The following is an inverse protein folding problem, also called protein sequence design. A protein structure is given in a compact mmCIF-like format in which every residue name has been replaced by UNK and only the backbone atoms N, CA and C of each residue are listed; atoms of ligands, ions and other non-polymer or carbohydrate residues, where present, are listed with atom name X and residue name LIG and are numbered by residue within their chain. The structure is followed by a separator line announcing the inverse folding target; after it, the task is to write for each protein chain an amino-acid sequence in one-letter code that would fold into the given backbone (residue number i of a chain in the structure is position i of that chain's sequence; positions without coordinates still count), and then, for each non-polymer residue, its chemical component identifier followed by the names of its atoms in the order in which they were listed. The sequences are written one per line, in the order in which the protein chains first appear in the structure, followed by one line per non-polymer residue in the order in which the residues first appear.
data_IF_658650079618
#
_entry.id   IF_658650079618
#
_cell.length_a   1.000
_cell.length_b   1.000
_cell.length_c   1.000
_cell.angle_alpha   90.00
_cell.angle_beta   90.00
_cell.angle_gamma   90.00
#
_symmetry.space_group_name_H-M   'P 1'
#
loop_
_entity.id
_entity.type
_entity.pdbx_description
1 polymer ?
#
# COMPACT_ATOMS: atom_id res chain seq x y z
N UNK A 1 -9.91 23.15 11.35
CA UNK A 1 -11.37 22.00 10.45
C UNK A 1 -10.53 21.61 9.35
N UNK A 2 -10.07 22.56 8.25
CA UNK A 2 -10.11 21.71 6.94
C UNK A 2 -9.29 20.84 6.56
N UNK A 3 -8.34 20.39 7.21
CA UNK A 3 -7.25 19.64 7.04
C UNK A 3 -7.65 18.08 6.91
N UNK A 4 -8.96 18.02 8.60
CA UNK A 4 -9.25 16.54 8.90
C UNK A 4 -10.09 16.09 7.32
N UNK A 5 -10.99 17.77 7.06
CA UNK A 5 -11.82 16.82 6.02
C UNK A 5 -11.28 16.27 4.71
N UNK A 6 -10.18 17.10 4.44
CA UNK A 6 -9.16 16.76 3.18
C UNK A 6 -8.68 15.76 3.67
N UNK A 7 -8.36 14.98 4.30
CA UNK A 7 -7.95 13.76 4.86
C UNK A 7 -9.00 12.65 4.41
N UNK A 8 -10.56 12.85 4.69
CA UNK A 8 -11.30 11.88 4.71
C UNK A 8 -12.12 12.11 3.54
N UNK A 9 -11.71 12.98 2.10
CA UNK A 9 -12.07 13.10 1.06
C UNK A 9 -11.08 12.38 -0.16
N UNK A 10 -10.04 12.78 0.47
CA UNK A 10 -9.00 11.56 -0.24
C UNK A 10 -8.99 10.41 0.16
N UNK A 11 -8.86 9.85 1.42
CA UNK A 11 -9.22 8.89 1.58
C UNK A 11 -10.35 7.99 0.86
N UNK A 12 -11.62 8.71 0.82
CA UNK A 12 -12.62 8.30 -0.11
C UNK A 12 -12.03 8.43 -1.36
N UNK A 13 -11.34 9.01 -1.93
CA UNK A 13 -11.08 9.07 -3.56
C UNK A 13 -10.23 7.84 -3.68
N UNK A 14 -9.40 7.57 -2.95
CA UNK A 14 -8.72 5.58 -2.63
C UNK A 14 -9.49 4.78 -2.82
N UNK A 15 -10.02 5.14 -1.92
CA UNK A 15 -11.21 3.40 -1.69
C UNK A 15 -12.46 3.34 -2.80
N UNK A 16 -12.61 5.17 -3.64
CA UNK A 16 -13.03 5.24 -4.79
C UNK A 16 -12.34 4.04 -6.14
N UNK A 17 -11.06 4.58 -6.29
CA UNK A 17 -9.90 3.97 -6.86
C UNK A 17 -9.71 2.69 -6.73
N UNK A 18 -9.62 2.11 -5.51
CA UNK A 18 -9.93 0.79 -5.04
C UNK A 18 -10.79 0.01 -6.25
N UNK A 19 -11.60 0.43 -5.89
CA UNK A 19 -13.34 0.02 -6.26
C UNK A 19 -13.12 -0.21 -7.90
N UNK A 20 -13.19 0.56 -8.54
CA UNK A 20 -13.07 0.63 -9.58
C UNK A 20 -11.58 0.06 -10.76
N UNK A 21 -10.32 -0.13 -9.95
CA UNK A 21 -9.41 -0.95 -10.25
C UNK A 21 -9.84 -2.36 -10.25
N UNK A 22 -10.58 -2.97 -9.44
CA UNK A 22 -10.85 -4.14 -8.74
C UNK A 22 -12.09 -4.47 -9.76
N UNK A 23 -12.76 -3.86 -10.20
CA UNK A 23 -13.51 -4.71 -11.42
C UNK A 23 -13.03 -4.83 -12.57
N UNK A 24 -12.16 -3.78 -13.25
CA UNK A 24 -11.48 -3.67 -14.32
C UNK A 24 -10.00 -5.08 -13.88
N UNK A 25 -9.56 -4.98 -12.70
CA UNK A 25 -7.90 -6.53 -12.05
C UNK A 25 -9.33 -7.38 -12.67
N UNK A 26 -10.97 -8.00 -12.25
CA UNK A 26 -11.60 -9.06 -12.76
C UNK A 26 -11.49 -9.21 -14.20
N UNK A 27 -11.98 -8.27 -14.41
CA UNK A 27 -11.89 -8.19 -16.10
C UNK A 27 -11.04 -8.63 -17.08
N UNK A 28 -9.94 -8.45 -16.35
CA UNK A 28 -8.49 -8.29 -17.14
C UNK A 28 -8.26 -9.95 -16.38
N UNK A 29 -8.60 -10.84 -15.55
CA UNK A 29 -8.36 -12.13 -14.99
C UNK A 29 -9.14 -12.76 -16.09
N UNK A 30 -10.45 -12.64 -16.30
CA UNK A 30 -11.74 -13.20 -17.03
C UNK A 30 -10.76 -13.30 -18.22
N UNK A 31 -9.71 -12.35 -19.00
CA UNK A 31 -8.95 -12.33 -20.15
C UNK A 31 -7.91 -13.15 -20.53
N UNK A 32 -7.44 -13.38 -19.23
CA UNK A 32 -6.03 -13.84 -19.59
C UNK A 32 -4.68 -12.60 -19.86
N UNK A 33 -5.59 -11.23 -19.37
CA UNK A 33 -4.85 -10.31 -20.02
C UNK A 33 -3.58 -9.88 -19.14
N UNK A 34 -2.72 -9.17 -19.62
CA UNK A 34 -1.20 -8.82 -19.13
C UNK A 34 -1.50 -7.46 -18.11
N UNK A 35 -2.63 -7.06 -18.73
CA UNK A 35 -2.93 -5.44 -17.92
C UNK A 35 -3.38 -5.95 -16.27
N UNK A 36 -3.40 -7.29 -15.91
CA UNK A 36 -3.46 -7.53 -14.65
C UNK A 36 -2.62 -7.29 -13.76
N UNK A 37 -0.93 -6.85 -14.04
CA UNK A 37 0.11 -6.27 -13.59
C UNK A 37 0.04 -5.45 -13.10
N UNK A 38 -0.36 -4.39 -13.94
CA UNK A 38 -0.30 -2.83 -14.13
C UNK A 38 -1.26 -2.85 -13.18
N UNK A 39 -2.60 -2.99 -12.90
CA UNK A 39 -3.69 -3.56 -11.83
C UNK A 39 -3.23 -3.87 -11.17
N UNK A 40 -2.79 -4.72 -10.77
CA UNK A 40 -2.04 -5.08 -9.27
C UNK A 40 -1.35 -3.89 -8.53
N UNK A 41 -0.29 -3.74 -9.29
CA UNK A 41 0.53 -2.50 -9.12
C UNK A 41 -0.15 -1.20 -8.56
N UNK A 42 -0.84 -1.03 -9.34
CA UNK A 42 -2.11 0.47 -8.94
C UNK A 42 -2.54 -0.07 -7.61
N UNK A 43 -3.62 -1.15 -7.40
CA UNK A 43 -4.02 -0.86 -6.10
C UNK A 43 -3.46 -1.37 -4.89
N UNK A 44 -1.94 -2.03 -5.32
CA UNK A 44 -1.02 -1.73 -4.29
C UNK A 44 -0.65 -0.18 -3.90
N UNK A 45 -0.34 0.74 -4.78
CA UNK A 45 -0.09 2.03 -4.93
C UNK A 45 -1.52 2.88 -4.13
N UNK A 46 -2.47 2.34 -4.16
CA UNK A 46 -3.86 3.24 -4.02
C UNK A 46 -3.63 2.46 -2.19
N UNK A 47 -3.53 1.18 -2.16
CA UNK A 47 -3.10 0.90 -0.45
C UNK A 47 -2.33 1.91 0.20
N UNK A 48 -1.14 1.90 -0.33
CA UNK A 48 0.19 2.45 0.18
C UNK A 48 -0.02 4.20 0.65
N UNK A 49 -0.91 4.49 -0.41
CA UNK A 49 -1.32 6.16 -0.47
C UNK A 49 -2.29 6.12 0.85
N UNK A 50 -3.11 5.56 0.91
CA UNK A 50 -3.64 5.26 1.90
C UNK A 50 -3.25 5.38 3.32
N UNK A 51 -2.38 4.63 3.64
CA UNK A 51 -1.61 4.48 4.61
C UNK A 51 -0.41 6.10 5.20
N UNK A 52 0.24 6.34 3.98
CA UNK A 52 0.42 7.34 3.79
C UNK A 52 -0.37 8.94 4.45
N UNK A 53 -1.60 8.59 3.60
CA UNK A 53 -2.33 9.70 4.12
C UNK A 53 -3.24 9.63 5.39
N UNK A 54 -3.18 8.63 5.79
CA UNK A 54 -3.64 8.29 7.47
C UNK A 54 -2.65 9.19 8.30
N UNK A 55 -1.42 9.37 7.89
CA UNK A 55 -0.26 9.58 8.57
C UNK A 55 -0.15 11.31 8.30
N UNK A 56 -1.40 12.05 7.79
CA UNK A 56 -1.44 13.38 7.63
C UNK A 56 -0.67 14.22 8.58
N UNK A 57 -0.62 14.33 9.65
CA UNK A 57 -0.08 15.33 10.25
C UNK A 57 1.56 14.79 10.37
N UNK A 58 2.08 14.09 10.14
CA UNK A 58 3.39 13.49 9.54
C UNK A 58 3.78 13.74 7.75
N UNK A 59 2.98 14.03 7.01
CA UNK A 59 3.08 14.41 5.97
C UNK A 59 3.49 16.37 5.64
N UNK A 60 2.06 16.63 6.90
CA UNK A 60 2.50 18.10 6.96
C UNK A 60 3.84 18.48 7.22
N UNK A 61 4.20 17.76 8.51
CA UNK A 61 5.91 18.31 8.99
C UNK A 61 6.54 17.87 7.69
N UNK A 62 6.14 17.02 6.91
CA UNK A 62 7.56 16.40 5.70
C UNK A 62 7.38 17.54 4.91
N UNK A 63 6.40 18.12 4.59
CA UNK A 63 6.46 18.71 3.09
C UNK A 63 6.64 20.46 4.41
N UNK A 64 6.25 20.75 5.38
CA UNK A 64 6.81 22.01 5.96
C UNK A 64 8.66 21.80 6.22
N UNK A 65 9.58 20.52 5.62
CA UNK A 65 10.38 20.43 5.57
C UNK A 65 11.10 20.19 7.52
N UNK A 66 10.09 20.32 7.90
CA UNK A 66 10.32 19.50 9.57
C UNK A 66 11.01 18.24 9.70
N UNK A 67 11.52 17.67 9.18
CA UNK A 67 12.06 16.26 9.02
C UNK A 67 12.85 15.64 10.80
N UNK A 68 12.25 14.52 11.19
CA UNK A 68 13.44 14.16 11.91
C UNK A 68 13.43 12.17 11.26
N UNK A 69 14.70 11.80 11.00
CA UNK A 69 14.67 10.78 10.54
C UNK A 69 14.64 9.12 11.15
N UNK A 70 13.93 8.25 11.26
CA UNK A 70 14.59 7.39 12.55
C UNK A 70 14.39 5.89 11.36
N UNK A 71 15.62 5.54 11.49
CA UNK A 71 16.42 4.61 10.66
C UNK A 71 15.97 3.69 11.24
N UNK A 72 15.48 2.88 12.06
CA UNK A 72 14.33 2.11 12.99
C UNK A 72 13.34 1.52 12.29
N UNK A 73 12.85 2.75 11.92
CA UNK A 73 11.11 2.22 11.52
C UNK A 73 11.27 2.65 9.47
N UNK A 74 12.73 3.23 9.18
CA UNK A 74 12.57 3.24 8.05
C UNK A 74 12.85 1.91 7.19
N UNK A 75 13.99 1.28 7.53
CA UNK A 75 14.42 0.04 7.43
C UNK A 75 13.45 -0.82 6.55
N UNK A 76 12.42 -1.29 7.86
CA UNK A 76 11.19 -2.02 8.05
C UNK A 76 10.42 -1.46 6.80
N UNK A 77 9.97 -0.49 6.76
CA UNK A 77 9.16 0.10 6.11
C UNK A 77 9.70 0.49 4.73
N UNK A 78 10.69 0.53 3.91
CA UNK A 78 11.16 0.44 2.79
C UNK A 78 11.04 -1.43 2.30
N UNK A 79 11.45 -2.43 3.48
CA UNK A 79 11.57 -3.41 3.20
C UNK A 79 10.38 -3.84 2.77
N UNK A 80 9.31 -3.77 3.91
CA UNK A 80 7.57 -4.21 3.69
C UNK A 80 7.22 -3.19 2.11
N UNK A 81 7.13 -1.93 2.29
CA UNK A 81 7.18 -2.11 0.37
C UNK A 81 7.90 -2.33 -0.71
N UNK A 82 8.70 -2.34 -0.56
CA UNK A 82 9.53 -3.54 -1.96
C UNK A 82 8.67 -4.64 -1.88
N UNK A 83 8.42 -5.61 -0.47
CA UNK A 83 8.18 -6.69 -0.71
C UNK A 83 6.37 -6.91 -0.93
N UNK A 84 5.65 -5.97 -0.22
CA UNK A 84 4.17 -5.37 -1.03
C UNK A 84 3.75 -4.88 -2.59
N UNK A 85 5.03 -4.29 -3.13
CA UNK A 85 5.00 -3.76 -4.34
C UNK A 85 5.49 -4.99 -5.25
N UNK A 86 5.80 -6.20 -5.06
CA UNK A 86 5.86 -7.43 -5.96
C UNK A 86 4.63 -8.20 -6.44
N UNK A 87 3.48 -7.97 -7.25
CA UNK A 87 2.65 -8.57 -7.84
C UNK A 87 1.95 -9.93 -6.99
N UNK A 88 1.34 -10.17 -6.28
CA UNK A 88 0.83 -11.27 -5.45
C UNK A 88 1.09 -12.96 -6.55
N UNK A 89 1.24 -12.72 -8.31
CA UNK A 89 0.86 -13.66 -8.91
C UNK A 89 2.18 -14.41 -8.77
N UNK A 90 3.48 -13.56 -8.81
CA UNK A 90 4.87 -13.70 -8.62
C UNK A 90 4.99 -14.46 -7.21
N UNK A 91 4.52 -14.09 -6.28
CA UNK A 91 4.58 -15.03 -4.94
C UNK A 91 3.91 -15.94 -5.37
N UNK A 92 3.12 -16.65 -5.94
CA UNK A 92 2.05 -17.77 -6.25
C UNK A 92 3.40 -18.56 -7.29
N UNK A 93 4.07 -18.16 -8.25
CA UNK A 93 4.68 -18.76 -9.15
C UNK A 93 6.29 -19.29 -8.19
N UNK A 94 6.71 -18.24 -7.14
CA UNK A 94 7.97 -18.63 -6.60
C UNK A 94 7.18 -20.10 -5.39
N UNK A 95 6.63 -19.69 -4.89
CA UNK A 95 6.15 -20.42 -3.74
C UNK A 95 5.32 -21.77 -3.72
N UNK A 96 4.72 -21.46 -4.54
CA UNK A 96 3.28 -22.43 -5.06
C UNK A 96 1.90 -21.30 -4.10
N UNK A 97 0.93 -22.59 -4.17
CA UNK A 97 -0.25 -22.37 -3.57
C UNK A 97 -0.09 -22.94 -2.19
N UNK A 98 0.74 -23.78 -1.73
CA UNK A 98 0.78 -25.06 -0.62
C UNK A 98 1.68 -23.94 0.38
N UNK A 99 2.10 -22.49 0.00
CA UNK A 99 2.83 -22.20 1.05
C UNK A 99 2.76 -21.62 2.09
N UNK A 100 3.58 -21.27 2.93
CA UNK A 100 3.58 -21.40 3.85
C UNK A 100 2.73 -19.57 4.87
N UNK A 101 2.89 -19.96 6.34
CA UNK A 101 1.60 -18.81 6.43
C UNK A 101 2.58 -17.16 6.07
N UNK A 102 3.56 -17.04 5.81
CA UNK A 102 4.15 -15.87 5.84
C UNK A 102 3.72 -15.30 3.98
N UNK A 103 4.13 -16.32 3.03
CA UNK A 103 3.69 -16.14 1.86
C UNK A 103 2.08 -16.58 1.86
N UNK A 104 1.31 -17.43 2.68
CA UNK A 104 -0.06 -16.34 2.66
C UNK A 104 -0.61 -14.98 3.59
N UNK A 105 0.38 -14.20 3.78
CA UNK A 105 0.28 -12.97 3.83
C UNK A 105 0.39 -12.17 3.62
N UNK A 106 1.74 -11.98 2.48
CA UNK A 106 1.53 -11.32 1.27
C UNK A 106 0.86 -11.62 -0.03
N UNK A 107 -0.36 -12.64 0.26
CA UNK A 107 -0.86 -13.50 -1.07
C UNK A 107 -2.43 -12.83 -1.12
N UNK A 108 -3.04 -12.96 0.21
CA UNK A 108 -4.37 -13.45 0.92
C UNK A 108 -4.99 -11.34 0.79
N UNK A 109 -5.57 -10.99 -0.40
CA UNK A 109 -6.11 -9.65 -0.22
C UNK A 109 -5.82 -8.99 0.46
N UNK A 110 -6.87 -9.22 1.59
CA UNK A 110 -6.89 -8.52 3.02
C UNK A 110 -5.90 -8.22 3.32
N UNK A 111 -4.67 -9.69 3.91
CA UNK A 111 -3.51 -9.55 4.31
C UNK A 111 -2.27 -8.61 3.91
N UNK A 112 -2.36 -8.34 2.37
CA UNK A 112 -1.48 -8.13 1.48
C UNK A 112 -2.12 -6.21 1.89
N UNK A 113 -3.23 -6.06 2.02
CA UNK A 113 -3.57 -4.24 1.71
C UNK A 113 -3.15 -3.93 3.01
N UNK A 114 -3.57 -4.57 4.43
CA UNK A 114 -3.28 -4.49 5.62
C UNK A 114 -1.35 -3.77 5.78
N UNK A 115 -1.23 -4.68 5.27
CA UNK A 115 0.36 -4.64 5.43
C UNK A 115 1.16 -3.56 4.37
N UNK A 116 0.34 -3.14 3.23
CA UNK A 116 0.55 -2.44 2.39
C UNK A 116 0.13 -0.81 2.79
N UNK A 117 -1.07 -0.72 3.63
CA UNK A 117 -1.22 0.36 4.53
C UNK A 117 -0.46 0.50 5.71
N UNK A 118 -0.06 -0.67 6.16
CA UNK A 118 1.39 -0.33 7.20
C UNK A 118 2.16 0.48 6.96
N UNK A 119 2.98 -0.11 5.47
CA UNK A 119 4.02 0.25 5.31
C UNK A 119 4.21 1.96 4.90
N UNK A 120 2.88 2.34 4.22
CA UNK A 120 2.38 3.46 3.78
C UNK A 120 2.96 4.56 4.87
N UNK A 121 1.76 4.03 5.82
CA UNK A 121 1.92 4.60 7.47
C UNK A 121 3.75 4.69 8.03
N UNK A 122 4.36 3.71 8.16
CA UNK A 122 5.34 3.82 8.50
C UNK A 122 6.28 4.16 8.18
N UNK A 123 6.28 4.28 6.61
CA UNK A 123 7.62 5.14 5.93
C UNK A 123 6.90 6.71 6.11
N UNK A 124 6.03 7.46 6.73
CA UNK A 124 5.36 8.73 7.20
C UNK A 124 6.25 9.22 8.05
N UNK A 125 5.93 8.32 9.30
CA UNK A 125 6.36 8.09 10.34
C UNK A 125 7.65 8.08 10.79
N UNK A 126 8.90 7.21 9.89
CA UNK A 126 10.08 7.24 9.89
C UNK A 126 10.87 8.67 9.39
N UNK A 127 9.80 9.62 8.97
CA UNK A 127 10.29 10.96 8.41
C UNK A 127 9.77 12.11 9.53
N UNK A 128 9.16 11.66 10.40
CA UNK A 128 7.95 12.55 10.84
C UNK A 128 7.89 12.09 12.65
N UNK A 129 8.87 11.72 13.18
CA UNK A 129 8.88 10.87 14.45
C UNK A 129 9.21 11.66 15.46
N UNK A 130 8.51 12.33 16.43
CA UNK A 130 8.40 11.89 18.12
C UNK A 130 7.69 10.84 18.22
#
# INVERSE_FOLDING_TARGET
MLGPLIVVLGLIALVYLMVDDYYDLQKAAQRASSEIYTLLIKMTLWAFLFGILLEWRGLVKLIEKKFKFNWILFIPAVMLSVLMFIPKVYWFDWFGITGEFYIKMLTITHTHTALTILAGTLLIRSFSEK
#
